data_IF_208597929156
#
_entry.id   IF_208597929156
#
_cell.length_a   1.000
_cell.length_b   1.000
_cell.length_c   1.000
_cell.angle_alpha   90.00
_cell.angle_beta   90.00
_cell.angle_gamma   90.00
#
_symmetry.space_group_name_H-M   'P 1'
#
loop_
_entity.id
_entity.type
_entity.pdbx_description
1 polymer ?
#
# COMPACT_ATOMS: atom_id res chain seq x y z
N UNK A 1 3.94 -23.62 1.71
CA UNK A 1 3.82 -22.06 0.99
C UNK A 1 2.75 -22.72 -0.22
N UNK A 2 1.96 -21.82 -0.36
CA UNK A 2 1.33 -21.57 -1.51
C UNK A 2 1.92 -20.61 -2.57
N UNK A 3 2.24 -21.23 -4.22
CA UNK A 3 2.40 -20.09 -4.46
C UNK A 3 1.00 -18.99 -4.97
N UNK A 4 1.07 -18.14 -4.47
CA UNK A 4 0.10 -17.01 -5.12
C UNK A 4 -0.24 -16.67 -6.39
N UNK A 5 -0.61 -17.69 -7.19
CA UNK A 5 -0.80 -16.96 -8.87
C UNK A 5 -1.48 -15.78 -8.85
N UNK A 6 -2.13 -15.40 -8.53
CA UNK A 6 -2.36 -13.66 -8.35
C UNK A 6 -1.98 -12.79 -7.60
N UNK A 7 -0.69 -12.27 -8.55
CA UNK A 7 -0.03 -11.43 -7.12
C UNK A 7 -0.56 -10.08 -7.09
N UNK A 8 -1.37 -9.62 -7.63
CA UNK A 8 -2.03 -8.29 -7.55
C UNK A 8 -2.62 -8.60 -6.25
N UNK A 9 -3.60 -9.98 -5.88
CA UNK A 9 -4.68 -10.16 -4.49
C UNK A 9 -3.44 -10.29 -3.19
N UNK A 10 -2.13 -10.82 -3.76
CA UNK A 10 -0.93 -10.68 -2.70
C UNK A 10 -0.39 -9.38 -2.40
N UNK A 11 -0.09 -8.46 -3.34
CA UNK A 11 -0.14 -7.42 -3.20
C UNK A 11 -1.12 -6.17 -2.28
N UNK A 12 -2.64 -6.03 -2.88
CA UNK A 12 -3.47 -6.16 -2.03
C UNK A 12 -3.57 -5.98 -0.56
N UNK A 13 -3.45 -7.69 -0.23
CA UNK A 13 -3.75 -8.01 0.75
C UNK A 13 -2.63 -7.32 1.73
N UNK A 14 -0.70 -7.36 1.54
CA UNK A 14 0.05 -6.79 2.00
C UNK A 14 -0.10 -5.26 2.14
N UNK A 15 -0.90 -4.39 1.29
CA UNK A 15 -0.91 -2.87 1.38
C UNK A 15 -1.94 -2.75 2.19
N UNK A 16 -3.05 -3.46 2.30
CA UNK A 16 -3.86 -3.54 3.81
C UNK A 16 -3.46 -3.53 5.10
N UNK A 17 -2.53 -4.11 5.26
CA UNK A 17 -1.59 -4.96 6.01
C UNK A 17 -0.66 -4.04 6.75
N UNK A 18 -0.01 -3.16 5.82
CA UNK A 18 1.29 -1.81 5.83
C UNK A 18 0.39 -0.46 6.46
N UNK A 19 -0.76 -0.55 5.40
CA UNK A 19 -2.19 0.93 6.06
C UNK A 19 -2.35 0.46 7.32
N UNK A 20 -2.88 -0.71 8.01
CA UNK A 20 -3.58 -0.72 9.04
C UNK A 20 -2.04 -0.72 10.08
N UNK A 21 -0.90 -0.87 10.01
CA UNK A 21 -0.10 -0.70 10.34
C UNK A 21 0.39 0.45 10.59
N UNK A 22 0.29 1.63 9.16
CA UNK A 22 0.33 2.98 9.81
C UNK A 22 -0.90 3.80 10.23
N UNK A 23 -1.75 2.95 10.66
CA UNK A 23 -3.01 3.63 11.33
C UNK A 23 -4.16 4.14 10.24
N UNK A 24 -4.04 3.41 9.25
CA UNK A 24 -5.10 3.83 8.07
C UNK A 24 -6.33 3.32 8.43
N UNK A 25 -7.63 4.00 8.30
CA UNK A 25 -9.05 3.38 8.37
C UNK A 25 -9.18 2.39 7.23
N UNK A 26 -9.37 1.19 7.32
CA UNK A 26 -9.41 0.06 6.16
C UNK A 26 -10.37 0.11 5.29
N UNK A 27 -11.79 0.56 6.45
CA UNK A 27 -13.36 0.59 6.03
C UNK A 27 -12.64 1.37 4.81
N UNK A 28 -11.97 2.79 4.52
CA UNK A 28 -11.99 3.85 3.28
C UNK A 28 -10.47 3.49 2.39
N UNK A 29 -9.92 2.84 3.08
CA UNK A 29 -8.88 2.70 1.98
C UNK A 29 -8.62 1.09 1.58
N UNK A 30 -8.63 2.10 0.41
CA UNK A 30 -8.82 0.38 -1.05
C UNK A 30 -7.44 0.85 -1.85
N UNK A 31 -6.84 -0.15 -1.67
CA UNK A 31 -5.15 -0.46 -2.25
C UNK A 31 -5.09 0.34 -3.86
N UNK A 32 -6.25 -0.08 -4.76
CA UNK A 32 -6.85 -0.33 -6.20
C UNK A 32 -5.16 -1.02 -6.60
N UNK A 33 -4.96 -2.02 -6.66
CA UNK A 33 -3.70 -2.46 -7.17
C UNK A 33 -4.22 -2.79 -8.82
N UNK A 34 -3.41 -2.46 -9.64
CA UNK A 34 -3.33 -2.44 -10.90
C UNK A 34 -1.71 -2.58 -11.53
N UNK A 35 -1.50 -2.92 -13.23
CA UNK A 35 -0.88 -3.41 -13.63
C UNK A 35 -0.31 -1.61 -14.06
N UNK A 36 1.42 -1.91 -14.00
CA UNK A 36 1.92 -0.38 -14.01
C UNK A 36 2.28 -0.26 -15.82
N UNK A 37 2.38 1.36 -15.95
CA UNK A 37 3.29 0.93 -17.04
C UNK A 37 5.16 0.69 -17.42
N UNK A 38 5.35 0.52 -18.02
CA UNK A 38 6.67 -0.24 -17.77
C UNK A 38 8.21 0.70 -17.46
N UNK A 39 7.24 2.15 -17.46
CA UNK A 39 8.16 3.19 -16.73
C UNK A 39 8.25 3.04 -14.97
N UNK A 40 7.07 2.62 -14.76
CA UNK A 40 6.59 2.80 -13.10
C UNK A 40 6.76 1.53 -12.74
N UNK A 41 7.33 0.49 -13.04
CA UNK A 41 7.18 -1.00 -12.20
C UNK A 41 6.27 -1.57 -12.58
N UNK A 42 6.06 -2.72 -12.60
CA UNK A 42 5.39 -4.21 -12.70
C UNK A 42 3.82 -3.62 -12.01
N UNK A 43 3.61 -3.62 -10.91
CA UNK A 43 2.46 -2.76 -10.49
C UNK A 43 2.38 -1.24 -9.64
N UNK A 44 1.27 -0.89 -9.45
CA UNK A 44 0.72 0.29 -9.11
C UNK A 44 -0.42 0.46 -7.84
N UNK A 45 0.03 0.71 -6.87
CA UNK A 45 -0.98 1.13 -6.14
C UNK A 45 -1.43 2.35 -5.82
N UNK A 46 -2.94 2.93 -6.56
CA UNK A 46 -3.35 3.97 -6.70
C UNK A 46 -4.80 4.88 -5.72
N UNK A 47 -4.56 3.88 -5.12
CA UNK A 47 -5.75 4.07 -4.06
C UNK A 47 -5.39 5.32 -2.71
N UNK A 48 -4.10 5.67 -2.88
CA UNK A 48 -4.19 6.79 -1.37
C UNK A 48 -4.18 8.00 -1.88
N UNK A 49 -4.57 8.28 -3.15
CA UNK A 49 -5.38 9.76 -3.96
C UNK A 49 -6.65 9.48 -2.94
N UNK A 50 -6.98 8.50 -3.06
CA UNK A 50 -8.48 8.92 -2.66
C UNK A 50 -8.96 8.69 -1.40
N UNK A 51 -7.89 8.05 -0.75
CA UNK A 51 -7.74 7.88 0.91
C UNK A 51 -7.85 8.82 1.30
N UNK A 52 -6.61 9.60 0.90
CA UNK A 52 -6.32 11.52 1.54
C UNK A 52 -7.33 12.49 1.07
N UNK A 53 -8.03 12.10 0.18
CA UNK A 53 -8.78 13.24 -0.17
C UNK A 53 -10.00 13.16 0.57
N UNK A 54 -10.96 11.80 1.25
CA UNK A 54 -11.51 11.73 1.60
C UNK A 54 -11.17 11.91 3.44
N UNK A 55 -9.94 11.48 3.85
CA UNK A 55 -9.56 12.21 5.02
C UNK A 55 -9.41 13.56 5.28
N UNK A 56 -8.81 14.26 4.17
CA UNK A 56 -7.92 15.83 4.10
C UNK A 56 -7.13 16.07 4.44
N UNK A 57 -6.22 15.05 3.89
CA UNK A 57 -4.62 14.75 4.31
C UNK A 57 -4.19 15.25 3.33
N UNK A 58 -2.92 15.57 3.26
CA UNK A 58 -1.84 15.39 1.85
C UNK A 58 -1.48 13.84 1.58
N UNK A 59 -1.72 13.82 0.45
CA UNK A 59 -1.48 12.15 -0.23
C UNK A 59 -0.03 11.88 -0.22
N UNK A 60 0.89 12.72 -0.41
CA UNK A 60 1.89 12.88 -0.17
C UNK A 60 2.88 12.33 0.94
N UNK A 61 2.25 13.02 1.99
CA UNK A 61 3.19 12.89 3.55
C UNK A 61 2.45 11.32 3.76
N UNK A 62 1.35 11.22 3.56
CA UNK A 62 0.67 9.21 3.59
C UNK A 62 1.10 8.67 2.80
N UNK A 63 2.33 8.95 1.88
CA UNK A 63 2.95 7.86 1.62
C UNK A 63 3.85 7.32 1.67
N UNK A 64 4.58 8.40 2.73
CA UNK A 64 6.22 7.97 3.37
C UNK A 64 5.90 7.80 4.27
N UNK A 65 4.96 7.60 5.10
CA UNK A 65 5.04 7.63 6.54
C UNK A 65 5.73 6.14 6.87
N UNK A 66 7.12 6.59 7.87
CA UNK A 66 8.14 5.77 8.08
C UNK A 66 7.99 4.64 9.22
N UNK A 67 7.24 3.14 8.10
CA UNK A 67 7.72 2.47 8.75
C UNK A 67 8.86 1.27 8.32
N UNK A 68 9.95 2.13 8.45
CA UNK A 68 11.29 1.38 7.44
C UNK A 68 12.34 1.11 9.24
N UNK A 69 11.78 1.44 10.53
CA UNK A 69 12.23 0.81 11.56
C UNK A 69 12.33 -0.47 11.96
N UNK A 70 11.23 -1.38 11.55
CA UNK A 70 11.34 -2.62 12.19
C UNK A 70 12.04 -3.59 11.12
N UNK A 71 12.57 -3.96 9.98
CA UNK A 71 13.60 -4.48 9.19
C UNK A 71 14.91 -4.48 9.91
N UNK A 72 15.28 -3.63 10.28
CA UNK A 72 16.82 -3.77 10.13
C UNK A 72 17.09 -3.67 12.28
N UNK A 73 16.46 -5.23 12.34
CA UNK A 73 16.53 -5.46 13.72
C UNK A 73 16.64 -7.00 13.99
N UNK A 74 16.94 -7.42 12.66
CA UNK A 74 17.21 -8.98 12.23
C UNK A 74 17.96 -9.24 11.40
N UNK A 75 19.31 -8.47 11.64
CA UNK A 75 20.58 -8.86 11.03
C UNK A 75 21.63 -8.92 12.35
#
# INVERSE_FOLDING_TARGET
>A
MSAQFHLAAALDAGLKSAASAAGFDLALFAPDVRVASAQHGDFQANGILAYAKQTKQNPRARRQSRHVEQWRRHE
#
